data_IF_082067450954
#
_entry.id   IF_082067450954
#
_cell.length_a   1.000
_cell.length_b   1.000
_cell.length_c   1.000
_cell.angle_alpha   90.00
_cell.angle_beta   90.00
_cell.angle_gamma   90.00
#
_symmetry.space_group_name_H-M   'P 1'
#
loop_
_entity.id
_entity.type
_entity.pdbx_description
1 polymer ?
#
# COMPACT_ATOMS: atom_id res chain seq x y z
N UNK A 1 -14.14 9.17 -6.67
CA UNK A 1 -13.03 9.71 -7.67
C UNK A 1 -13.69 9.01 -8.95
N UNK A 2 -13.79 10.37 -9.22
CA UNK A 2 -14.60 11.18 -10.78
C UNK A 2 -14.09 11.03 -11.97
N UNK A 3 -12.51 11.15 -11.89
CA UNK A 3 -11.80 11.08 -12.62
C UNK A 3 -11.15 9.68 -13.32
N UNK A 4 -11.73 9.32 -15.05
CA UNK A 4 -11.16 8.12 -15.52
C UNK A 4 -9.73 7.66 -15.89
N UNK A 5 -8.63 8.66 -15.94
CA UNK A 5 -7.49 8.47 -16.06
C UNK A 5 -6.45 9.55 -14.84
N UNK A 6 -4.88 8.94 -14.48
CA UNK A 6 -4.29 10.27 -13.97
C UNK A 6 -4.51 11.19 -14.54
N UNK A 7 -4.16 12.58 -13.70
CA UNK A 7 -4.46 13.79 -14.24
C UNK A 7 -2.85 14.45 -14.92
N UNK A 8 -2.99 15.07 -15.53
CA UNK A 8 -1.79 15.71 -16.03
C UNK A 8 -0.33 16.01 -15.62
N UNK A 9 -0.71 16.44 -14.37
CA UNK A 9 0.19 16.78 -13.39
C UNK A 9 0.54 15.57 -12.35
N UNK A 10 -0.43 14.22 -12.04
CA UNK A 10 0.01 13.24 -11.84
C UNK A 10 1.15 12.25 -12.51
N UNK A 11 0.97 12.40 -13.88
CA UNK A 11 1.43 11.79 -14.81
C UNK A 11 2.84 12.59 -14.70
N UNK A 12 2.83 13.87 -15.05
CA UNK A 12 4.24 14.67 -14.90
C UNK A 12 5.20 14.45 -13.68
N UNK A 13 4.14 14.55 -12.43
CA UNK A 13 5.05 14.08 -11.55
C UNK A 13 5.70 12.88 -11.18
N UNK A 14 4.80 11.75 -11.87
CA UNK A 14 5.14 10.32 -11.45
C UNK A 14 6.67 10.30 -12.95
N UNK A 15 7.02 10.78 -13.75
CA UNK A 15 7.91 10.64 -15.10
C UNK A 15 9.08 11.42 -14.45
N UNK A 16 9.03 12.37 -13.41
CA UNK A 16 10.20 13.54 -13.04
C UNK A 16 10.33 12.64 -11.78
N UNK A 17 9.79 12.26 -10.76
CA UNK A 17 10.13 11.88 -9.87
C UNK A 17 10.40 10.48 -9.63
N UNK A 18 9.65 9.28 -10.35
CA UNK A 18 10.11 7.97 -10.52
C UNK A 18 9.20 7.54 -9.09
N UNK A 19 7.98 8.32 -8.70
CA UNK A 19 7.10 7.90 -7.33
C UNK A 19 5.64 8.67 -7.01
N UNK A 20 5.28 8.15 -6.94
CA UNK A 20 3.68 9.26 -6.65
C UNK A 20 3.26 9.07 -5.40
N UNK A 21 2.96 10.21 -4.51
CA UNK A 21 2.23 10.01 -3.04
C UNK A 21 0.50 10.39 -2.96
N UNK A 22 0.08 9.07 -2.92
CA UNK A 22 -1.55 9.15 -2.99
C UNK A 22 -1.73 9.10 -1.66
N UNK A 23 -1.97 10.38 -0.93
CA UNK A 23 -2.53 10.12 -0.09
C UNK A 23 -3.79 10.25 0.61
N UNK A 24 -4.17 9.50 1.53
CA UNK A 24 -5.57 9.29 2.61
C UNK A 24 -6.12 8.48 1.83
N UNK A 25 -5.57 7.16 0.91
CA UNK A 25 -6.30 6.02 0.43
C UNK A 25 -6.72 5.25 1.60
N UNK A 26 -6.44 5.03 2.47
CA UNK A 26 -7.03 4.30 4.09
C UNK A 26 -8.03 5.12 4.67
N UNK A 27 -9.17 4.73 4.79
CA UNK A 27 -9.80 5.51 5.86
C UNK A 27 -9.24 5.00 7.26
N UNK A 28 -9.61 6.06 8.09
CA UNK A 28 -9.05 5.73 9.13
C UNK A 28 -9.45 4.29 9.80
N UNK A 29 -10.71 3.91 10.12
CA UNK A 29 -10.81 2.63 10.33
C UNK A 29 -10.19 1.18 9.85
N UNK A 30 -9.50 1.73 8.44
CA UNK A 30 -8.74 0.25 7.82
C UNK A 30 -7.53 0.43 8.36
N UNK A 31 -6.94 1.92 8.35
CA UNK A 31 -5.82 2.23 8.88
C UNK A 31 -5.66 1.41 10.76
N UNK A 32 -6.58 1.68 11.21
CA UNK A 32 -6.28 1.22 12.49
C UNK A 32 -6.35 -0.59 12.36
N UNK A 33 -7.15 -0.82 11.64
CA UNK A 33 -7.48 -2.48 11.28
C UNK A 33 -6.08 -3.34 11.29
N UNK A 34 -5.44 -2.25 9.96
CA UNK A 34 -3.98 -2.90 9.88
C UNK A 34 -2.64 -2.62 10.68
N UNK A 35 -2.61 -1.84 11.38
CA UNK A 35 -2.31 -1.07 12.80
C UNK A 35 -1.92 -2.28 13.82
N UNK A 36 -3.55 -2.71 14.01
CA UNK A 36 -3.28 -4.24 14.90
C UNK A 36 -2.89 -4.81 14.59
N UNK A 37 -2.51 -5.27 13.53
CA UNK A 37 -3.04 -6.38 12.89
C UNK A 37 -1.16 -6.45 12.81
N UNK A 38 -0.29 -5.42 13.08
CA UNK A 38 1.14 -5.22 12.74
C UNK A 38 1.02 -5.72 14.15
N UNK A 39 0.90 -4.87 15.09
CA UNK A 39 1.29 -4.98 16.54
C UNK A 39 0.86 -6.52 17.17
N UNK A 40 0.05 -7.22 16.37
CA UNK A 40 -0.37 -8.34 17.53
C UNK A 40 0.52 -9.45 16.88
N UNK A 41 0.91 -8.87 15.64
CA UNK A 41 2.35 -9.96 14.88
C UNK A 41 3.56 -10.11 15.56
N UNK A 42 3.51 -8.82 15.82
CA UNK A 42 4.86 -8.32 16.13
C UNK A 42 6.32 -8.50 15.10
N UNK A 43 6.22 -9.03 14.01
CA UNK A 43 6.65 -8.94 12.87
C UNK A 43 6.32 -8.19 11.50
N UNK A 44 7.42 -7.43 10.80
CA UNK A 44 6.61 -6.78 9.53
C UNK A 44 7.31 -7.95 8.72
N UNK A 45 7.55 -9.04 8.79
CA UNK A 45 7.96 -9.72 7.43
C UNK A 45 6.68 -10.83 7.12
N UNK A 46 6.65 -11.29 5.83
CA UNK A 46 5.73 -12.16 5.71
C UNK A 46 3.54 -12.19 6.02
N UNK A 47 3.33 -10.31 6.09
CA UNK A 47 2.47 -10.52 6.31
C UNK A 47 1.10 -11.02 5.32
N UNK A 48 1.29 -11.64 4.12
CA UNK A 48 0.47 -12.42 3.51
C UNK A 48 0.47 -13.67 3.95
N UNK A 49 1.46 -14.43 4.64
CA UNK A 49 1.63 -15.66 5.21
C UNK A 49 1.40 -15.49 6.96
N UNK A 50 0.78 -14.38 7.74
CA UNK A 50 0.80 -14.81 8.99
C UNK A 50 -0.42 -15.93 9.37
N UNK A 51 -0.32 -16.48 10.74
CA UNK A 51 -1.23 -17.31 11.19
C UNK A 51 -2.56 -16.71 11.59
N UNK A 52 -3.66 -16.90 11.68
CA UNK A 52 -4.80 -16.10 12.63
C UNK A 52 -5.18 -15.08 12.09
N UNK A 53 -5.97 -14.19 10.62
CA UNK A 53 -6.47 -13.12 10.51
C UNK A 53 -6.49 -11.61 10.40
N UNK A 54 -4.89 -12.02 10.82
CA UNK A 54 -3.65 -10.91 10.38
C UNK A 54 -3.36 -10.99 9.44
N UNK A 55 -3.66 -11.69 8.15
CA UNK A 55 -3.01 -11.38 7.09
C UNK A 55 -4.08 -10.96 5.66
N UNK A 56 -5.70 -10.82 6.10
CA UNK A 56 -6.63 -10.51 5.74
C UNK A 56 -6.87 -8.91 5.41
N UNK A 57 -6.31 -8.19 6.14
CA UNK A 57 -6.12 -6.20 6.12
C UNK A 57 -5.52 -6.42 4.76
N UNK A 58 -4.20 -6.87 4.61
CA UNK A 58 -3.10 -7.12 3.69
C UNK A 58 -3.35 -7.20 2.82
N UNK A 59 -4.51 -8.17 2.78
CA UNK A 59 -4.72 -8.61 1.24
C UNK A 59 -5.92 -7.44 0.72
N UNK A 60 -6.73 -6.99 1.80
CA UNK A 60 -8.14 -5.64 1.50
C UNK A 60 -6.68 -4.96 0.87
N UNK A 61 -5.74 -4.70 1.35
CA UNK A 61 -5.31 -3.67 1.00
C UNK A 61 -4.08 -3.81 -0.37
N UNK A 62 -4.06 -4.83 -0.83
CA UNK A 62 -3.22 -5.49 -2.11
C UNK A 62 -4.39 -4.95 -3.09
N UNK A 63 -5.55 -5.33 -3.06
CA UNK A 63 -6.76 -5.23 -3.70
C UNK A 63 -7.56 -4.27 -3.60
N UNK A 64 -6.93 -2.96 -3.27
CA UNK A 64 -8.10 -1.50 -2.56
C UNK A 64 -8.08 -0.53 -3.81
N UNK A 65 -9.58 -0.12 -4.46
CA UNK A 65 -9.58 -0.26 -5.70
C UNK A 65 -8.62 1.27 -5.78
N UNK A 66 -8.74 2.10 -5.06
CA UNK A 66 -7.58 3.23 -5.39
C UNK A 66 -6.48 2.71 -5.86
N UNK A 67 -5.75 2.20 -4.92
CA UNK A 67 -4.04 1.47 -5.14
C UNK A 67 -4.51 0.50 -6.99
N UNK A 68 -5.42 -0.45 -6.66
CA UNK A 68 -5.90 -0.65 -8.16
C UNK A 68 -5.61 -0.20 -9.13
N UNK A 69 -6.85 1.07 -9.10
CA UNK A 69 -6.66 2.02 -10.00
C UNK A 69 -5.44 2.73 -10.72
N UNK A 70 -4.76 3.28 -9.81
CA UNK A 70 -3.28 4.19 -10.08
C UNK A 70 -2.94 2.79 -10.56
N UNK A 71 -2.58 1.44 -10.21
CA UNK A 71 -1.39 0.94 -10.57
C UNK A 71 -2.28 0.11 -12.16
N UNK A 72 -3.40 0.42 -12.48
CA UNK A 72 -3.95 -0.07 -13.51
C UNK A 72 -3.03 0.91 -14.86
N UNK A 73 -3.59 2.23 -14.44
CA UNK A 73 -2.88 3.56 -15.02
C UNK A 73 -1.11 3.47 -15.59
N UNK A 74 -0.58 3.11 -14.63
CA UNK A 74 0.95 2.65 -14.52
C UNK A 74 1.29 1.84 -15.29
N UNK A 75 1.00 0.76 -14.45
CA UNK A 75 1.26 -0.44 -15.42
C UNK A 75 0.62 -1.15 -16.42
N UNK A 76 -0.62 -1.11 -16.86
CA UNK A 76 -1.71 -1.52 -17.70
C UNK A 76 -2.43 -2.73 -16.84
N UNK A 77 -3.57 -3.10 -17.66
CA UNK A 77 -4.14 -3.96 -16.95
C UNK A 77 -3.47 -5.18 -16.80
N UNK A 78 -3.68 -5.93 -15.71
CA UNK A 78 -3.24 -7.05 -15.35
C UNK A 78 -1.85 -6.93 -14.91
N UNK A 79 -1.55 -6.14 -13.96
CA UNK A 79 -0.41 -6.24 -13.51
C UNK A 79 -0.25 -7.15 -12.36
N UNK A 80 1.24 -7.48 -12.31
CA UNK A 80 1.51 -9.02 -11.24
C UNK A 80 2.10 -8.36 -10.14
N UNK A 81 2.31 -8.26 -9.06
CA UNK A 81 2.79 -7.93 -7.75
C UNK A 81 4.17 -8.85 -8.10
N UNK A 82 5.65 -8.40 -8.54
CA UNK A 82 6.59 -8.86 -8.41
C UNK A 82 7.22 -9.13 -7.06
N UNK A 83 7.08 -8.35 -6.24
CA UNK A 83 7.59 -8.39 -4.37
C UNK A 83 6.60 -7.95 -3.67
N UNK A 84 6.43 -9.18 -2.49
CA UNK A 84 5.34 -9.11 -1.86
C UNK A 84 5.81 -7.05 -0.92
N UNK A 85 4.68 -6.63 -0.54
CA UNK A 85 4.34 -5.67 0.29
C UNK A 85 5.34 -5.99 1.34
N UNK A 86 6.70 -4.69 1.42
CA UNK A 86 7.63 -4.44 2.68
C UNK A 86 7.16 -2.87 3.61
N UNK A 87 6.68 -2.94 4.63
CA UNK A 87 6.74 -1.81 5.65
C UNK A 87 8.18 -1.48 5.41
N UNK A 88 8.46 0.26 5.42
CA UNK A 88 9.33 0.98 5.77
C UNK A 88 8.71 1.34 7.16
N UNK A 89 9.44 0.87 8.27
CA UNK A 89 9.35 1.35 9.06
C UNK A 89 10.87 2.18 9.56
N UNK A 90 10.59 3.87 10.04
CA UNK A 90 11.75 4.06 10.95
C UNK A 90 12.26 3.37 12.12
N UNK A 91 12.87 2.87 12.04
CA UNK A 91 13.69 2.31 13.23
C UNK A 91 14.04 3.79 14.37
N UNK A 92 13.28 4.23 15.34
CA UNK A 92 13.35 5.46 15.92
C UNK A 92 14.49 4.92 17.20
N UNK A 93 14.46 3.55 17.14
CA UNK A 93 15.55 3.35 18.89
C UNK A 93 16.99 2.75 17.82
N UNK A 94 17.27 3.19 16.67
CA UNK A 94 19.07 2.60 16.75
C UNK A 94 19.81 4.30 16.65
N UNK A 95 19.61 4.66 18.14
CA UNK A 95 20.88 5.40 19.30
C UNK A 95 20.73 4.95 20.28
N UNK A 96 21.62 4.24 20.75
CA UNK A 96 22.20 4.20 22.40
C UNK A 96 21.86 5.48 23.39
#
# INVERSE_FOLDING_TARGET
MDHQEMSNEENYAFDVAGYLIVRNVLKPEELDRLNSAIDESGTFSGMLTWPDGGREPFRDLLVHPVITWYLNQICGTGFRLDSLPRLFSSDTNSDT
#
